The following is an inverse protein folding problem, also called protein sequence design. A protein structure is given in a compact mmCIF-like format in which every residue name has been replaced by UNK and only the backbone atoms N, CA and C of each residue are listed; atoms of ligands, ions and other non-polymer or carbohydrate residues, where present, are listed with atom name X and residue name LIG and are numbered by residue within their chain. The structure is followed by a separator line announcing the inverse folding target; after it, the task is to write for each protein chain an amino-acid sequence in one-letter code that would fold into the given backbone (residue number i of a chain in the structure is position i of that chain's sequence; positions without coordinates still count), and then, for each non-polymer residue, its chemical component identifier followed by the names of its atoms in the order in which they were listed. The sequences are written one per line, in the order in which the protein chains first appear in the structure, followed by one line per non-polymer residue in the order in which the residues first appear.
data_IF_811767682780
#
_entry.id   IF_811767682780
#
_cell.length_a   1.000
_cell.length_b   1.000
_cell.length_c   1.000
_cell.angle_alpha   90.00
_cell.angle_beta   90.00
_cell.angle_gamma   90.00
#
_symmetry.space_group_name_H-M   'P 1'
#
loop_
_entity.id
_entity.type
_entity.pdbx_description
1 polymer ?
#
# COMPACT_ATOMS: atom_id res chain seq x y z
N UNK A 1 5.44 20.45 18.64
CA UNK A 1 4.96 20.32 16.83
C UNK A 1 5.36 18.91 17.17
N UNK A 2 4.09 17.74 17.62
CA UNK A 2 4.38 16.47 17.17
C UNK A 2 3.14 16.20 16.84
N UNK A 3 3.13 15.62 15.36
CA UNK A 3 1.69 14.91 14.78
C UNK A 3 1.17 13.98 15.62
N UNK A 4 0.41 14.10 16.04
CA UNK A 4 -0.76 13.15 16.71
C UNK A 4 -1.12 12.50 15.64
N UNK A 5 -0.54 11.24 15.19
CA UNK A 5 -1.66 10.64 14.01
C UNK A 5 -3.08 10.17 14.17
N UNK A 6 -4.23 11.76 13.74
CA UNK A 6 -5.63 10.94 13.80
C UNK A 6 -6.15 10.13 13.17
N UNK A 7 -5.80 8.76 13.20
CA UNK A 7 -6.48 7.72 12.55
C UNK A 7 -5.89 6.63 12.83
N UNK A 8 -6.61 5.22 13.10
CA UNK A 8 -6.64 4.18 13.39
C UNK A 8 -5.47 3.33 12.34
N UNK A 9 -5.41 4.13 11.25
CA UNK A 9 -4.63 3.47 10.16
C UNK A 9 -3.13 3.53 10.77
N UNK A 10 -2.68 4.90 11.06
CA UNK A 10 -1.51 5.15 11.46
C UNK A 10 -1.13 4.40 12.74
N UNK A 11 -1.95 4.37 13.73
CA UNK A 11 -1.80 3.47 14.86
C UNK A 11 -2.11 1.76 14.61
N UNK A 12 -2.35 0.95 13.92
CA UNK A 12 -1.83 -0.09 13.29
C UNK A 12 -1.03 -0.19 12.92
N UNK A 13 -0.38 0.57 12.10
CA UNK A 13 0.86 0.86 11.09
C UNK A 13 2.24 0.60 12.37
N UNK A 14 1.98 1.68 12.84
CA UNK A 14 3.27 2.20 13.77
C UNK A 14 3.06 1.41 15.22
N UNK A 15 1.63 0.98 15.49
CA UNK A 15 1.89 0.93 17.13
C UNK A 15 1.40 -0.94 17.22
N UNK A 16 1.28 -1.99 16.56
CA UNK A 16 1.55 -3.39 16.50
C UNK A 16 2.48 -4.17 15.69
N UNK A 17 2.48 -3.60 14.79
CA UNK A 17 3.16 -5.13 13.90
C UNK A 17 4.70 -4.44 12.61
N UNK A 18 5.00 -5.37 12.66
CA UNK A 18 6.85 -5.60 11.87
C UNK A 18 6.12 -5.17 10.50
N UNK A 19 4.90 -4.92 9.94
CA UNK A 19 4.56 -4.59 9.14
C UNK A 19 4.99 -3.69 8.01
N UNK A 20 5.66 -2.91 9.09
CA UNK A 20 6.27 -1.26 8.79
C UNK A 20 7.73 -1.42 8.22
N UNK A 21 8.45 -2.53 8.28
CA UNK A 21 9.75 -2.47 8.55
C UNK A 21 9.67 -3.96 7.41
N UNK A 22 8.74 -5.02 7.28
CA UNK A 22 8.60 -5.99 6.52
C UNK A 22 7.92 -5.79 4.98
N UNK A 23 7.10 -4.69 4.94
CA UNK A 23 6.70 -3.57 3.84
C UNK A 23 8.17 -3.09 2.91
N UNK A 24 9.38 -2.89 3.95
CA UNK A 24 10.35 -2.39 3.53
C UNK A 24 11.09 -3.10 2.39
N UNK A 25 11.04 -4.19 3.00
CA UNK A 25 11.44 -5.54 1.85
C UNK A 25 11.12 -5.96 0.98
N UNK A 26 9.76 -5.82 0.75
CA UNK A 26 8.89 -6.80 -0.38
C UNK A 26 8.57 -5.26 -1.46
N UNK A 27 8.47 -5.83 -2.40
CA UNK A 27 8.94 -5.68 -3.72
C UNK A 27 7.99 -3.94 -3.89
N UNK A 28 8.33 -3.41 -5.41
CA UNK A 28 7.57 -2.54 -6.04
C UNK A 28 5.81 -2.24 -6.09
N UNK A 29 5.49 -1.88 -6.40
CA UNK A 29 3.64 -1.81 -6.30
C UNK A 29 3.23 -3.00 -7.39
N UNK A 30 4.25 -2.44 -8.42
CA UNK A 30 4.22 -4.29 -9.96
C UNK A 30 3.43 -5.13 -8.66
N UNK A 31 4.18 -5.75 -7.89
CA UNK A 31 4.09 -7.33 -7.64
C UNK A 31 2.82 -7.57 -7.20
N UNK A 32 2.25 -6.44 -6.73
CA UNK A 32 0.51 -6.75 -6.03
C UNK A 32 -0.36 -5.52 -6.70
N UNK A 33 -0.67 -5.44 -8.35
CA UNK A 33 -1.12 -4.88 -8.53
C UNK A 33 -2.54 -6.13 -8.98
N UNK A 34 -3.44 -5.65 -8.82
CA UNK A 34 -4.77 -6.23 -9.66
C UNK A 34 -5.14 -6.13 -10.97
N UNK A 35 -5.00 -6.79 -11.81
CA UNK A 35 -5.13 -6.42 -13.24
C UNK A 35 -6.76 -6.65 -13.34
N UNK A 36 -7.10 -5.76 -14.11
CA UNK A 36 -9.06 -5.32 -14.10
C UNK A 36 -9.80 -4.61 -13.85
N UNK A 37 -9.45 -3.62 -12.45
CA UNK A 37 -9.87 -3.38 -11.69
C UNK A 37 -9.34 -1.47 -11.86
N UNK A 38 -10.25 -0.93 -12.42
CA UNK A 38 -9.64 0.58 -12.57
C UNK A 38 -10.45 1.70 -11.48
N UNK A 39 -9.96 1.98 -11.09
CA UNK A 39 -10.09 2.88 -10.12
C UNK A 39 -10.08 4.60 -10.68
N UNK A 40 -10.99 5.56 -10.81
CA UNK A 40 -10.71 7.00 -10.89
C UNK A 40 -10.25 8.20 -10.42
N UNK A 41 -8.58 8.20 -10.68
CA UNK A 41 -8.42 9.33 -9.46
C UNK A 41 -7.00 9.17 -9.56
N UNK A 42 -5.91 9.91 -8.84
CA UNK A 42 -4.02 10.21 -8.60
C UNK A 42 -3.93 8.47 -8.23
N UNK A 43 -3.33 8.43 -9.21
CA UNK A 43 -2.74 6.82 -8.95
C UNK A 43 -1.43 6.42 -8.56
N UNK A 44 -1.04 5.75 -7.65
CA UNK A 44 0.87 5.10 -7.68
C UNK A 44 1.22 5.02 -9.24
N UNK A 45 2.35 5.23 -8.93
CA UNK A 45 3.19 4.59 -10.35
C UNK A 45 3.85 3.13 -9.83
N UNK A 46 3.55 3.14 -10.63
CA UNK A 46 3.98 1.12 -10.78
C UNK A 46 5.64 0.90 -10.17
N UNK A 47 6.60 1.92 -10.13
CA UNK A 47 7.69 2.47 -10.35
C UNK A 47 7.52 2.64 -8.71
N UNK A 48 6.70 3.32 -7.81
CA UNK A 48 6.57 3.59 -6.87
C UNK A 48 6.64 2.45 -5.57
N UNK A 49 7.79 2.84 -4.68
CA UNK A 49 7.92 1.36 -3.18
C UNK A 49 6.73 1.55 -2.85
N UNK A 50 6.35 0.27 -2.08
CA UNK A 50 5.35 -0.20 -1.12
C UNK A 50 4.99 1.00 -0.12
N UNK A 51 6.49 1.53 0.40
CA UNK A 51 6.60 2.18 1.39
C UNK A 51 5.65 3.81 0.75
N UNK A 52 6.09 4.13 0.00
CA UNK A 52 4.98 5.02 -1.22
C UNK A 52 4.02 5.18 -1.05
N UNK A 53 3.78 3.67 -1.40
CA UNK A 53 2.28 3.74 -2.10
C UNK A 53 1.11 3.72 -0.21
N UNK A 54 1.82 3.48 0.53
CA UNK A 54 1.37 3.31 1.78
C UNK A 54 0.81 4.42 2.31
N UNK A 55 1.84 5.12 2.45
CA UNK A 55 2.09 7.11 2.70
C UNK A 55 1.13 7.18 1.83
N UNK A 56 0.53 6.91 0.83
CA UNK A 56 -0.22 7.88 -0.26
C UNK A 56 -1.93 6.56 0.57
N UNK A 57 -1.65 5.45 0.78
CA UNK A 57 -3.16 5.07 1.73
C UNK A 57 -3.60 5.59 3.10
N UNK A 58 -2.52 5.79 3.80
CA UNK A 58 -2.75 7.37 5.36
C UNK A 58 -3.28 8.49 4.39
N UNK A 59 -2.81 8.66 3.61
CA UNK A 59 -2.86 9.94 3.64
C UNK A 59 -4.33 10.53 2.71
N UNK A 60 -4.52 9.87 1.59
CA UNK A 60 -6.06 9.96 1.11
C UNK A 60 -6.95 9.20 2.38
N UNK A 61 -6.95 8.59 2.96
CA UNK A 61 -7.59 7.14 4.02
C UNK A 61 -8.20 6.63 2.94
N UNK A 62 -7.88 5.79 2.17
CA UNK A 62 -8.56 5.00 1.16
C UNK A 62 -7.67 3.69 1.60
N UNK A 63 -8.68 2.33 0.59
CA UNK A 63 -8.15 1.01 1.21
C UNK A 63 -7.66 0.77 -0.51
N UNK A 64 -8.04 1.30 -1.31
CA UNK A 64 -7.70 1.21 -2.66
C UNK A 64 -7.32 2.04 -3.47
N UNK A 65 -5.91 2.28 -4.07
CA UNK A 65 -5.56 2.92 -5.14
C UNK A 65 -5.10 2.34 -6.62
N UNK A 66 -6.03 3.04 -7.27
CA UNK A 66 -5.18 2.97 -9.13
C UNK A 66 -3.52 3.22 -8.89
N UNK A 67 -3.13 2.22 -9.97
CA UNK A 67 -1.90 2.08 -9.93
C UNK A 67 -1.78 2.30 -11.71
N UNK A 68 -0.54 3.73 -12.25
CA UNK A 68 -0.64 3.98 -13.09
C UNK A 68 1.40 3.68 -13.75
N UNK A 69 1.80 3.51 -15.06
CA UNK A 69 2.72 3.01 -15.31
C UNK A 69 3.20 4.82 -15.57
N UNK A 70 4.53 4.54 -15.66
CA UNK A 70 5.42 6.25 -16.26
C UNK A 70 4.82 7.02 -17.35
N UNK A 71 4.26 6.44 -18.11
CA UNK A 71 3.25 7.60 -18.98
C UNK A 71 2.07 7.89 -18.73
N UNK A 72 1.43 7.52 -16.90
CA UNK A 72 0.21 8.00 -16.59
C UNK A 72 -0.53 6.74 -16.80
N UNK A 73 -0.92 6.21 -17.63
CA UNK A 73 -1.88 4.86 -18.02
C UNK A 73 -2.34 4.20 -17.09
N UNK A 74 -3.70 3.76 -16.24
CA UNK A 74 -3.74 2.71 -15.01
C UNK A 74 -3.60 1.52 -15.93
N UNK A 75 -2.93 0.77 -15.07
CA UNK A 75 -2.20 -0.51 -15.02
C UNK A 75 -2.87 -1.30 -14.42
N UNK A 76 -3.88 -0.82 -13.06
CA UNK A 76 -4.78 -1.34 -12.37
C UNK A 76 -5.05 -0.90 -10.76
N UNK A 77 -5.28 -1.69 -10.30
CA UNK A 77 -5.56 -1.37 -8.61
C UNK A 77 -4.40 -1.85 -7.45
N UNK A 78 -4.15 -1.06 -7.01
CA UNK A 78 -3.49 -1.54 -5.69
C UNK A 78 -4.55 -1.51 -4.30
N UNK A 79 -4.90 -2.73 -3.51
CA UNK A 79 -5.76 -3.24 -2.00
C UNK A 79 -4.95 -3.14 -1.51
N UNK A 80 -5.28 -2.05 -0.20
CA UNK A 80 -4.36 -2.50 1.15
C UNK A 80 -4.38 -3.87 2.13
N UNK A 81 -5.82 -4.48 1.47
CA UNK A 81 -6.06 -5.91 2.48
C UNK A 81 -5.51 -6.43 1.53
N UNK A 82 -4.71 -6.39 0.46
CA UNK A 82 -4.14 -7.58 -0.18
C UNK A 82 -2.48 -7.57 0.33
N UNK A 83 -2.15 -6.39 0.69
CA UNK A 83 -0.75 -6.14 1.44
C UNK A 83 -0.83 -6.91 3.02
N UNK A 84 -1.85 -7.04 3.43
CA UNK A 84 -2.43 -7.81 4.78
C UNK A 84 -2.18 -9.06 4.75
N UNK A 85 -2.98 -9.50 3.43
CA UNK A 85 -3.20 -11.20 3.23
C UNK A 85 -1.65 -11.86 3.11
N UNK A 86 -1.03 -11.13 2.47
CA UNK A 86 0.51 -11.88 1.87
C UNK A 86 0.99 -12.01 3.52
N UNK A 87 1.41 -10.70 3.94
CA UNK A 87 1.77 -10.84 5.18
C UNK A 87 1.52 -12.09 5.93
N UNK A 88 -0.09 -12.09 6.50
CA UNK A 88 -0.57 -13.15 7.06
C UNK A 88 0.06 -14.72 6.77
N UNK A 89 0.05 -14.33 5.21
CA UNK A 89 0.81 -15.86 4.92
C UNK A 89 2.29 -16.32 5.00
N UNK A 90 3.08 -14.79 5.38
CA UNK A 90 4.38 -15.36 5.58
C UNK A 90 4.32 -15.64 7.06
N UNK A 91 3.57 -15.14 7.76
CA UNK A 91 3.98 -15.49 9.44
C UNK A 91 3.20 -16.82 9.92
N UNK A 92 2.60 -17.48 9.24
CA UNK A 92 2.35 -18.95 9.54
C UNK A 92 3.56 -19.84 8.93
N UNK A 93 4.19 -19.08 8.57
CA UNK A 93 5.57 -20.66 7.44
C UNK A 93 6.89 -19.77 8.93
N UNK A 94 6.70 -20.35 9.55
CA UNK A 94 8.09 -20.35 10.40
C UNK A 94 7.98 -20.69 12.00
#
# INVERSE_FOLDING_TARGET
MLLRPKNSFVQTFFGRSELGVRLLSLREVGDYLRPGERLAGEGLTVTMTLREALSQFVARRCEALPVVDAEGRPCGTLHFADLLRQEASHEGAS
#
